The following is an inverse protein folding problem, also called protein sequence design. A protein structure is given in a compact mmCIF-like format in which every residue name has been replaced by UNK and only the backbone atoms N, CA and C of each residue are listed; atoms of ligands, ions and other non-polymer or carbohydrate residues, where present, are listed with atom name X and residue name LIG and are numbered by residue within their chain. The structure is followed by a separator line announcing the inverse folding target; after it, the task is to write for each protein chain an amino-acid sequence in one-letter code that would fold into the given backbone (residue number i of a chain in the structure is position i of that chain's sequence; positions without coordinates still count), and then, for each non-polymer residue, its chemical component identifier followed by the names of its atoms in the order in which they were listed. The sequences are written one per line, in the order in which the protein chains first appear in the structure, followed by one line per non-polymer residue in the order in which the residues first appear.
data_IF_374298129126
#
_entry.id   IF_374298129126
#
_cell.length_a   1.000
_cell.length_b   1.000
_cell.length_c   1.000
_cell.angle_alpha   90.00
_cell.angle_beta   90.00
_cell.angle_gamma   90.00
#
_symmetry.space_group_name_H-M   'P 1'
#
loop_
_entity.id
_entity.type
_entity.pdbx_description
1 polymer ?
#
# COMPACT_ATOMS: atom_id res chain seq x y z
N UNK A 1 -8.18 26.25 -19.26
CA UNK A 1 -8.36 26.32 -17.94
C UNK A 1 -7.17 25.18 -17.52
N UNK A 2 -6.26 25.98 -16.38
CA UNK A 2 -5.07 24.41 -15.90
C UNK A 2 -6.19 24.26 -14.06
N UNK A 3 -6.01 22.63 -13.79
CA UNK A 3 -6.14 22.43 -12.27
C UNK A 3 -5.29 21.05 -12.46
N UNK A 4 -4.17 22.31 -11.03
CA UNK A 4 -3.56 21.23 -10.66
C UNK A 4 -3.66 20.71 -9.46
N UNK A 5 -3.62 19.32 -9.02
CA UNK A 5 -3.48 18.70 -8.22
C UNK A 5 -2.37 18.31 -7.62
N UNK A 6 -2.07 18.18 -6.79
CA UNK A 6 -0.54 17.26 -6.40
C UNK A 6 -0.56 16.80 -4.87
N UNK A 7 0.24 15.87 -4.29
CA UNK A 7 0.71 15.40 -3.05
C UNK A 7 0.96 13.84 -2.76
N UNK A 8 0.91 13.51 -1.73
CA UNK A 8 1.14 12.24 -1.53
C UNK A 8 -0.26 11.51 -1.42
N UNK A 9 -1.30 11.62 -0.98
CA UNK A 9 -2.89 11.24 -0.95
C UNK A 9 -3.16 10.75 -2.36
N UNK A 10 -2.45 9.69 -3.00
CA UNK A 10 -3.13 9.13 -4.49
C UNK A 10 -4.50 8.81 -4.13
N UNK A 11 -4.93 8.40 -3.04
CA UNK A 11 -6.08 8.27 -3.45
C UNK A 11 -7.22 9.20 -3.46
N UNK A 12 -7.02 10.40 -2.87
CA UNK A 12 -7.74 11.55 -3.02
C UNK A 12 -7.93 12.08 -4.16
N UNK A 13 -6.10 12.16 -4.78
CA UNK A 13 -5.96 12.51 -5.79
C UNK A 13 -7.09 12.05 -7.15
N UNK A 14 -7.14 10.36 -7.07
CA UNK A 14 -7.89 9.76 -7.52
C UNK A 14 -9.22 9.91 -7.33
N UNK A 15 -10.02 10.16 -5.99
CA UNK A 15 -11.18 10.79 -6.00
C UNK A 15 -11.33 11.87 -6.68
N UNK A 16 -10.57 13.08 -6.43
CA UNK A 16 -10.71 14.49 -7.33
C UNK A 16 -10.58 14.32 -8.99
N UNK A 17 -9.83 12.94 -9.53
CA UNK A 17 -9.83 13.05 -10.98
C UNK A 17 -11.13 11.97 -10.98
N UNK A 18 -11.98 11.55 -10.23
CA UNK A 18 -13.33 10.95 -10.48
C UNK A 18 -14.62 11.74 -10.82
N UNK A 19 -14.24 12.93 -9.65
CA UNK A 19 -15.62 13.70 -9.76
C UNK A 19 -15.21 14.62 -10.46
N UNK A 20 -14.17 15.68 -11.00
CA UNK A 20 -13.77 15.91 -12.42
C UNK A 20 -14.28 15.85 -13.39
N UNK A 21 -13.73 14.27 -14.02
CA UNK A 21 -14.70 13.42 -14.63
C UNK A 21 -16.09 13.50 -14.76
N UNK A 22 -16.51 13.45 -13.59
CA UNK A 22 -18.15 13.06 -13.62
C UNK A 22 -18.80 14.22 -13.96
N UNK A 23 -18.09 15.52 -12.95
CA UNK A 23 -18.70 16.99 -12.75
C UNK A 23 -18.67 17.12 -15.04
N UNK A 24 -17.37 17.22 -15.53
CA UNK A 24 -17.33 17.51 -16.88
C UNK A 24 -18.08 16.56 -17.74
N UNK A 25 -19.29 15.90 -17.15
CA UNK A 25 -19.94 14.67 -18.21
C UNK A 25 -21.39 15.23 -17.86
N UNK A 26 -21.48 15.65 -16.61
CA UNK A 26 -22.34 15.90 -16.54
C UNK A 26 -22.94 17.31 -16.85
N UNK A 27 -21.89 18.18 -17.13
CA UNK A 27 -22.42 19.50 -17.99
C UNK A 27 -21.93 19.25 -19.43
N UNK A 28 -21.60 18.66 -20.06
CA UNK A 28 -21.47 18.94 -21.46
C UNK A 28 -21.93 17.37 -22.29
N UNK A 29 -22.74 17.80 -22.84
CA UNK A 29 -23.20 17.27 -24.04
C UNK A 29 -22.06 16.59 -24.89
N UNK A 30 -21.92 15.79 -25.63
CA UNK A 30 -21.20 15.13 -26.45
C UNK A 30 -19.48 14.86 -25.63
N UNK A 31 -19.68 15.07 -23.91
CA UNK A 31 -18.16 14.52 -23.53
C UNK A 31 -17.48 13.94 -23.94
N UNK A 32 -17.97 12.56 -24.18
CA UNK A 32 -17.21 11.24 -24.22
C UNK A 32 -16.35 11.58 -25.12
N UNK A 33 -16.44 12.30 -27.00
CA UNK A 33 -16.00 12.64 -27.83
C UNK A 33 -14.72 13.91 -27.57
N UNK A 34 -14.76 14.47 -26.35
CA UNK A 34 -14.03 15.62 -25.67
C UNK A 34 -13.09 15.04 -24.31
N UNK A 35 -13.25 14.15 -24.02
CA UNK A 35 -12.33 13.61 -22.89
C UNK A 35 -11.18 12.83 -23.30
N UNK A 36 -10.07 13.35 -22.61
CA UNK A 36 -8.83 12.61 -23.31
C UNK A 36 -8.02 12.25 -21.40
N UNK A 37 -7.56 10.93 -21.48
CA UNK A 37 -6.87 10.92 -20.44
C UNK A 37 -5.44 10.37 -20.77
N UNK A 38 -4.06 10.75 -20.39
CA UNK A 38 -2.95 9.98 -20.80
C UNK A 38 -2.03 10.31 -19.44
N UNK A 39 -1.85 8.71 -19.39
CA UNK A 39 -1.39 8.00 -18.07
C UNK A 39 0.01 8.41 -17.81
N UNK A 40 0.80 8.33 -16.74
CA UNK A 40 2.16 8.32 -16.57
C UNK A 40 2.85 7.18 -17.48
N UNK A 41 2.56 6.34 -18.04
CA UNK A 41 2.97 5.16 -18.92
C UNK A 41 3.02 5.29 -20.40
N UNK A 42 2.42 6.54 -20.43
CA UNK A 42 2.31 6.72 -21.99
C UNK A 42 3.26 7.15 -23.16
N UNK A 43 3.95 6.03 -23.46
CA UNK A 43 4.78 6.85 -24.34
C UNK A 43 5.14 8.53 -25.01
N UNK A 44 5.82 9.10 -24.64
CA UNK A 44 6.15 10.59 -24.93
C UNK A 44 4.77 11.35 -24.82
N UNK A 45 4.37 11.99 -24.01
CA UNK A 45 3.20 11.87 -23.22
C UNK A 45 3.08 13.66 -23.88
N UNK A 46 3.86 14.40 -24.13
CA UNK A 46 4.76 15.69 -24.82
C UNK A 46 3.62 15.63 -26.41
N UNK A 47 4.25 14.40 -27.04
CA UNK A 47 3.69 14.12 -28.56
C UNK A 47 2.25 13.95 -28.35
N UNK A 48 1.71 13.25 -27.28
CA UNK A 48 -0.03 13.08 -27.22
C UNK A 48 -0.63 14.35 -26.67
N UNK A 49 0.13 15.15 -26.19
CA UNK A 49 -0.87 16.67 -25.34
C UNK A 49 -1.11 17.46 -26.87
N UNK A 50 0.15 18.18 -27.55
CA UNK A 50 0.38 18.78 -28.67
C UNK A 50 -0.96 18.73 -29.28
N UNK A 51 -0.72 17.98 -29.97
CA UNK A 51 -2.57 17.53 -31.01
C UNK A 51 -3.98 18.15 -30.16
N UNK A 52 -3.87 17.52 -28.90
CA UNK A 52 -5.05 17.96 -28.08
C UNK A 52 -5.50 19.33 -27.69
N UNK A 53 -4.06 20.17 -27.48
CA UNK A 53 -4.11 21.63 -26.99
C UNK A 53 -4.83 22.46 -28.30
N UNK A 54 -4.73 21.60 -29.40
CA UNK A 54 -5.07 22.42 -30.78
C UNK A 54 -6.30 22.05 -30.94
N UNK A 55 -7.08 21.18 -30.75
CA UNK A 55 -8.69 20.43 -30.85
C UNK A 55 -9.24 21.32 -31.19
N UNK A 56 -10.60 21.59 -31.32
CA UNK A 56 -11.67 22.46 -30.99
C UNK A 56 -12.80 21.53 -30.30
N UNK A 57 -13.03 21.77 -29.45
CA UNK A 57 -14.80 20.85 -29.03
C UNK A 57 -15.17 20.34 -30.14
N UNK A 58 -15.86 19.25 -30.18
CA UNK A 58 -17.16 18.78 -31.12
C UNK A 58 -18.29 18.17 -30.05
N UNK A 59 -19.14 18.91 -30.76
CA UNK A 59 -20.34 19.40 -29.89
C UNK A 59 -20.84 18.98 -28.38
N UNK A 60 -19.61 19.91 -27.89
CA UNK A 60 -19.65 20.37 -26.70
C UNK A 60 -18.94 22.10 -26.81
N UNK A 61 -19.18 22.21 -25.77
CA UNK A 61 -18.67 23.83 -25.41
C UNK A 61 -16.66 23.45 -24.83
N UNK A 62 -16.39 22.70 -24.61
CA UNK A 62 -14.99 22.26 -23.39
C UNK A 62 -14.25 21.11 -23.80
N UNK A 63 -13.05 20.90 -23.76
CA UNK A 63 -12.35 19.41 -24.03
C UNK A 63 -11.81 19.38 -22.39
N UNK A 64 -11.84 18.18 -21.84
CA UNK A 64 -10.97 17.85 -20.78
C UNK A 64 -10.04 17.18 -21.28
N UNK A 65 -8.83 17.31 -20.74
CA UNK A 65 -7.38 16.41 -20.95
C UNK A 65 -7.25 16.77 -19.46
N UNK A 66 -7.21 14.95 -18.98
CA UNK A 66 -6.81 14.45 -18.22
C UNK A 66 -5.04 14.30 -18.08
N UNK A 67 -3.94 14.58 -17.24
CA UNK A 67 -2.41 14.51 -17.49
C UNK A 67 -1.82 13.61 -16.29
N UNK A 68 -1.71 12.33 -15.97
CA UNK A 68 -0.91 11.81 -14.72
C UNK A 68 0.13 11.67 -14.77
N UNK A 69 0.53 11.85 -13.42
CA UNK A 69 2.25 12.28 -13.51
C UNK A 69 3.38 13.21 -14.77
N UNK A 70 3.00 14.10 -15.40
CA UNK A 70 3.78 14.35 -16.45
C UNK A 70 5.42 14.65 -15.84
N UNK A 71 5.82 14.16 -17.36
CA UNK A 71 7.02 14.38 -17.14
C UNK A 71 7.62 15.76 -17.42
N UNK A 72 8.58 16.03 -16.74
CA UNK A 72 9.40 17.06 -16.67
C UNK A 72 9.26 18.28 -18.18
N UNK A 73 9.98 17.62 -19.27
CA UNK A 73 10.11 18.18 -20.40
C UNK A 73 8.35 18.72 -20.77
N UNK A 74 7.09 18.10 -20.76
CA UNK A 74 6.13 18.24 -20.37
C UNK A 74 5.60 19.41 -19.85
N UNK A 75 6.16 19.54 -18.46
CA UNK A 75 5.62 20.10 -17.66
C UNK A 75 6.17 21.68 -18.26
N UNK A 76 7.58 21.70 -18.32
CA UNK A 76 8.61 22.98 -19.20
C UNK A 76 7.66 23.67 -20.18
N UNK A 77 7.55 22.28 -21.16
CA UNK A 77 6.68 23.08 -22.63
C UNK A 77 4.98 23.73 -22.06
N UNK A 78 4.32 23.19 -21.22
CA UNK A 78 3.19 23.66 -21.06
C UNK A 78 3.18 25.15 -20.13
N UNK A 79 4.49 25.45 -19.81
CA UNK A 79 4.94 27.09 -18.88
C UNK A 79 4.74 27.51 -19.86
N UNK A 80 4.94 27.39 -21.24
CA UNK A 80 5.55 28.22 -22.64
C UNK A 80 4.25 28.85 -23.21
N UNK A 81 2.82 27.72 -23.06
CA UNK A 81 1.73 27.69 -24.06
C UNK A 81 0.50 28.81 -23.21
N UNK A 82 -0.19 29.54 -24.10
CA UNK A 82 -1.42 29.87 -23.58
C UNK A 82 -2.71 29.28 -23.83
N UNK A 83 -2.79 29.89 -22.84
CA UNK A 83 -4.50 28.92 -21.95
C UNK A 83 -4.96 29.52 -23.23
N UNK A 84 -5.99 28.34 -23.57
CA UNK A 84 -6.95 28.30 -24.19
C UNK A 84 -8.67 28.33 -23.43
N UNK A 85 -9.39 28.88 -23.92
CA UNK A 85 -10.68 29.46 -23.05
C UNK A 85 -11.68 27.58 -23.00
N UNK A 86 -11.18 26.93 -23.85
CA UNK A 86 -12.15 25.96 -24.83
C UNK A 86 -11.41 24.64 -24.12
N UNK A 87 -10.51 24.68 -23.36
CA UNK A 87 -9.90 23.52 -22.56
C UNK A 87 -9.88 23.30 -21.07
N UNK A 88 -10.01 22.31 -20.35
CA UNK A 88 -10.04 21.63 -19.25
C UNK A 88 -8.62 21.16 -18.89
N UNK A 89 -7.83 21.59 -18.63
CA UNK A 89 -6.31 20.46 -18.26
C UNK A 89 -6.26 20.35 -17.22
N UNK A 90 -6.60 19.39 -16.65
CA UNK A 90 -6.31 18.49 -15.26
C UNK A 90 -4.83 18.22 -15.37
N UNK A 91 -3.84 17.98 -14.19
CA UNK A 91 -2.67 17.71 -13.78
C UNK A 91 -3.23 16.84 -12.37
N UNK A 92 -2.47 15.63 -12.35
CA UNK A 92 -2.16 14.76 -11.29
C UNK A 92 -0.56 14.37 -11.04
N UNK A 93 -0.19 14.97 -9.51
CA UNK A 93 0.97 14.38 -9.70
C UNK A 93 1.44 14.54 -8.21
N UNK A 94 1.64 12.92 -8.21
CA UNK A 94 1.93 12.07 -6.60
C UNK A 94 3.29 12.98 -5.85
N UNK A 95 3.73 14.05 -6.05
CA UNK A 95 5.00 14.59 -5.91
C UNK A 95 4.54 15.55 -4.42
N UNK A 96 5.46 15.59 -3.89
CA UNK A 96 4.95 16.69 -2.40
C UNK A 96 5.46 18.18 -2.30
N UNK A 97 5.90 18.13 -3.28
CA UNK A 97 6.25 20.49 -3.79
C UNK A 97 5.61 20.42 -4.75
N UNK A 98 4.20 21.61 -4.38
CA UNK A 98 4.31 22.18 -6.12
C UNK A 98 5.68 22.49 -7.27
N UNK A 99 5.24 22.04 -8.58
CA UNK A 99 6.35 22.48 -9.46
C UNK A 99 5.95 23.93 -9.15
N UNK A 100 7.29 24.56 -9.52
CA UNK A 100 7.38 25.99 -10.04
C UNK A 100 6.55 26.81 -10.69
N UNK A 101 6.09 25.75 -12.19
CA UNK A 101 5.56 26.35 -13.02
C UNK A 101 4.10 26.04 -13.05
N UNK A 102 3.78 25.74 -12.21
CA UNK A 102 2.10 25.52 -11.83
C UNK A 102 2.06 26.58 -10.79
N UNK A 103 2.66 27.45 -9.98
CA UNK A 103 2.21 28.93 -9.84
C UNK A 103 2.20 30.01 -10.72
N UNK A 104 2.71 29.99 -12.08
CA UNK A 104 2.67 30.64 -13.07
C UNK A 104 1.71 30.93 -13.58
N UNK A 105 1.05 29.17 -14.29
CA UNK A 105 0.51 29.32 -15.35
C UNK A 105 -1.19 28.54 -14.60
N UNK A 106 -1.40 27.84 -13.31
CA UNK A 106 -2.18 27.28 -12.80
C UNK A 106 -3.11 27.73 -12.31
N UNK A 107 -4.89 27.69 -13.11
CA UNK A 107 -6.02 28.50 -12.52
C UNK A 107 -5.73 28.14 -10.90
N UNK A 108 -5.65 26.81 -10.46
CA UNK A 108 -6.48 26.19 -9.25
C UNK A 108 -5.25 25.24 -8.83
N UNK A 109 -4.53 25.37 -7.84
CA UNK A 109 -3.71 24.44 -6.89
C UNK A 109 -4.61 23.72 -5.71
N UNK A 110 -4.16 22.58 -5.65
CA UNK A 110 -5.12 21.58 -4.75
C UNK A 110 -3.80 20.73 -4.08
N UNK A 111 -3.13 20.71 -2.85
CA UNK A 111 -2.09 20.23 -2.25
C UNK A 111 -3.21 19.34 -1.38
N UNK A 112 -3.03 17.40 -2.01
CA UNK A 112 -3.64 16.36 -1.26
C UNK A 112 -2.22 16.09 -0.66
N UNK A 113 -2.43 16.03 1.28
CA UNK A 113 -1.45 16.13 2.23
C UNK A 113 -2.42 14.00 2.80
N UNK A 114 -1.70 13.83 3.54
CA UNK A 114 -1.89 12.79 4.21
C UNK A 114 -2.32 13.22 5.45
N UNK A 115 -3.75 12.09 6.38
CA UNK A 115 -3.91 12.89 7.24
C UNK A 115 -3.21 12.79 8.52
N UNK A 116 -3.21 13.87 8.91
CA UNK A 116 -2.34 13.68 10.27
C UNK A 116 -2.97 12.82 11.42
N UNK A 117 -2.79 12.80 12.31
CA UNK A 117 -3.37 12.19 13.65
C UNK A 117 -4.07 12.63 13.85
N UNK A 118 -4.52 13.44 14.33
CA UNK A 118 -5.82 14.26 14.59
C UNK A 118 -7.10 13.86 13.69
N UNK A 119 -6.90 14.07 11.86
CA UNK A 119 -7.63 13.67 11.25
C UNK A 119 -8.39 12.35 11.35
N UNK A 120 -6.90 11.58 11.51
CA UNK A 120 -6.84 9.73 11.76
C UNK A 120 -8.01 9.40 12.92
N UNK A 121 -8.09 9.97 13.78
CA UNK A 121 -8.80 9.80 14.94
C UNK A 121 -10.21 10.07 14.28
N UNK A 122 -10.16 11.32 14.02
CA UNK A 122 -11.56 12.01 13.22
C UNK A 122 -12.21 11.00 13.08
N UNK A 123 -11.50 10.12 11.53
CA UNK A 123 -11.35 9.66 10.59
C UNK A 123 -12.09 8.04 11.82
N UNK A 124 -11.57 7.63 12.64
CA UNK A 124 -11.51 6.58 13.30
C UNK A 124 -12.78 6.55 14.14
N UNK A 125 -13.45 7.88 14.71
CA UNK A 125 -14.76 8.42 15.53
C UNK A 125 -16.06 8.26 14.56
N UNK A 126 -15.66 8.39 13.14
CA UNK A 126 -17.04 8.50 12.05
C UNK A 126 -17.26 6.75 12.06
N UNK A 127 -16.08 5.69 11.84
CA UNK A 127 -16.41 4.59 11.55
C UNK A 127 -16.49 3.78 12.95
N UNK A 128 -16.03 4.06 13.83
CA UNK A 128 -15.93 3.16 15.00
C UNK A 128 -16.74 4.16 16.10
N UNK A 129 -17.86 4.71 15.95
CA UNK A 129 -17.92 5.67 17.40
C UNK A 129 -18.42 5.49 18.06
N UNK A 130 -18.04 6.21 19.06
CA UNK A 130 -18.34 5.78 21.29
C UNK A 130 -17.44 5.17 21.86
N UNK A 131 -16.21 4.85 21.14
CA UNK A 131 -15.14 4.42 21.61
C UNK A 131 -14.02 5.53 22.63
N UNK A 132 -13.33 4.47 23.42
CA UNK A 132 -12.22 5.29 24.29
C UNK A 132 -11.04 5.84 23.45
N UNK A 133 -10.26 7.11 23.68
CA UNK A 133 -9.38 7.58 23.60
C UNK A 133 -7.98 6.53 23.44
N UNK A 134 -7.76 6.37 24.17
CA UNK A 134 -6.84 4.44 24.41
C UNK A 134 -7.20 3.57 23.61
N UNK A 135 -8.40 3.38 22.49
CA UNK A 135 -8.87 2.69 21.76
C UNK A 135 -8.63 3.10 20.26
N UNK A 136 -8.08 4.46 20.15
CA UNK A 136 -8.33 4.73 18.90
C UNK A 136 -6.65 5.44 19.28
N UNK A 137 -6.00 5.67 20.09
CA UNK A 137 -4.74 5.30 20.10
C UNK A 137 -3.52 4.26 19.45
N UNK A 138 -4.42 2.79 20.28
CA UNK A 138 -4.34 1.43 20.28
C UNK A 138 -4.24 1.20 18.70
N UNK A 139 -5.24 1.68 17.87
CA UNK A 139 -5.56 1.30 16.41
C UNK A 139 -4.33 2.17 15.54
N UNK A 140 -4.58 3.54 15.94
CA UNK A 140 -3.44 4.33 15.14
C UNK A 140 -2.02 3.71 15.21
N UNK A 141 -2.09 3.28 16.49
CA UNK A 141 -0.25 2.05 17.30
C UNK A 141 -0.10 1.40 16.14
N UNK A 142 -1.43 0.33 15.59
CA UNK A 142 -1.23 -0.65 14.96
C UNK A 142 -1.02 -0.21 13.37
N UNK A 143 -1.78 0.80 12.52
CA UNK A 143 -1.45 1.46 11.50
C UNK A 143 -0.28 2.02 11.28
N UNK A 144 0.68 2.25 12.55
CA UNK A 144 1.65 3.33 12.31
C UNK A 144 2.86 2.02 12.78
N UNK A 145 2.66 1.48 13.26
CA UNK A 145 3.59 -0.33 13.07
C UNK A 145 3.80 -1.13 11.71
N UNK A 146 2.41 -1.14 11.18
CA UNK A 146 2.63 -1.51 9.58
C UNK A 146 2.96 -0.37 8.95
N UNK A 147 3.53 0.52 8.86
CA UNK A 147 3.67 1.84 8.58
C UNK A 147 4.68 2.96 9.40
N UNK A 148 5.86 1.83 9.19
CA UNK A 148 6.87 2.45 10.46
C UNK A 148 7.61 3.84 9.98
N UNK A 149 7.47 4.50 8.85
CA UNK A 149 7.62 6.27 8.80
C UNK A 149 7.21 6.96 9.16
N UNK A 150 5.94 6.42 10.11
CA UNK A 150 5.16 7.38 10.86
C UNK A 150 4.01 8.05 10.36
N UNK A 151 4.19 7.41 8.70
CA UNK A 151 3.38 8.09 7.61
C UNK A 151 3.17 7.34 6.69
N UNK A 152 1.24 7.43 6.60
CA UNK A 152 0.88 6.54 5.64
C UNK A 152 1.54 7.21 3.89
N UNK A 153 2.63 6.58 4.13
CA UNK A 153 3.78 6.78 3.10
C UNK A 153 3.41 6.87 1.78
N UNK A 154 2.05 6.28 1.29
CA UNK A 154 1.23 6.34 0.46
C UNK A 154 -0.57 6.27 -0.02
N UNK A 155 -1.32 6.97 -0.45
CA UNK A 155 -2.86 7.01 -0.63
C UNK A 155 -3.22 5.99 -0.53
N UNK A 156 -2.83 5.02 -1.24
CA UNK A 156 -3.09 3.50 -1.47
C UNK A 156 -3.04 2.90 0.29
N UNK A 157 -2.45 2.77 0.88
CA UNK A 157 -2.24 2.56 1.98
C UNK A 157 -3.29 3.04 3.32
N UNK A 158 -3.57 4.41 3.19
CA UNK A 158 -4.36 4.89 3.70
C UNK A 158 -6.14 4.63 3.06
N UNK A 159 -6.02 4.25 1.87
CA UNK A 159 -7.42 3.52 1.07
C UNK A 159 -7.19 2.13 1.74
N UNK A 160 -6.61 1.28 1.95
CA UNK A 160 -6.64 0.77 2.77
C UNK A 160 -7.45 0.14 4.05
N UNK A 161 -6.57 0.87 4.59
CA UNK A 161 -7.44 1.24 6.15
C UNK A 161 -8.15 1.79 5.90
N UNK A 162 -8.75 2.47 5.37
CA UNK A 162 -10.15 3.09 5.29
C UNK A 162 -10.95 1.64 4.97
N UNK A 163 -10.49 1.01 3.99
CA UNK A 163 -11.77 -0.07 3.69
C UNK A 163 -11.51 -1.01 4.77
N UNK A 164 -10.31 -1.31 5.68
CA UNK A 164 -10.43 -2.23 6.72
C UNK A 164 -11.71 -1.64 7.93
N UNK A 165 -11.62 -0.10 7.97
CA UNK A 165 -12.22 0.64 8.82
C UNK A 165 -13.78 0.17 8.34
N UNK A 166 -13.85 0.01 7.08
CA UNK A 166 -15.75 -0.21 6.79
C UNK A 166 -16.11 -0.96 7.07
N UNK A 167 -15.64 -2.59 6.96
CA UNK A 167 -15.91 -3.28 7.62
C UNK A 167 -16.14 -3.42 9.42
N UNK A 168 -15.76 -2.50 9.80
CA UNK A 168 -16.55 -2.57 11.60
C UNK A 168 -17.21 -1.79 11.27
N UNK A 169 -17.81 -1.32 10.45
CA UNK A 169 -18.95 -0.34 9.97
C UNK A 169 -20.05 -1.28 10.62
N UNK A 170 -20.65 -0.76 12.09
CA UNK A 170 -21.88 -2.03 12.82
C UNK A 170 -21.39 -2.85 13.53
N UNK A 171 -20.42 -2.28 14.55
CA UNK A 171 -19.72 -3.43 15.63
C UNK A 171 -19.71 -1.86 16.62
N UNK A 172 -20.52 -1.49 16.89
CA UNK A 172 -20.85 -0.28 18.28
C UNK A 172 -21.30 -1.14 19.05
N UNK A 173 -21.72 -2.20 18.91
CA UNK A 173 -21.65 -3.00 20.19
C UNK A 173 -20.67 -3.81 21.32
N UNK A 174 -19.60 -4.09 20.52
CA UNK A 174 -18.15 -4.40 21.15
C UNK A 174 -17.31 -3.85 22.48
N UNK A 175 -16.92 -4.60 23.00
CA UNK A 175 -15.85 -3.76 23.79
C UNK A 175 -15.14 -3.24 23.02
N UNK A 176 -14.22 -2.35 23.94
CA UNK A 176 -13.07 -1.54 22.93
C UNK A 176 -12.16 -2.87 23.09
N UNK A 177 -12.09 -3.66 23.90
CA UNK A 177 -10.69 -4.43 23.87
C UNK A 177 -11.33 -5.75 22.48
N UNK A 178 -12.59 -5.90 22.63
CA UNK A 178 -13.24 -6.78 21.45
C UNK A 178 -13.29 -6.32 20.13
N UNK A 179 -13.45 -5.01 19.76
CA UNK A 179 -13.14 -4.16 18.66
C UNK A 179 -11.83 -4.32 18.33
N UNK A 180 -10.85 -4.06 19.40
CA UNK A 180 -9.31 -4.11 19.09
C UNK A 180 -8.94 -5.27 18.48
N UNK A 181 -9.20 -6.61 19.32
CA UNK A 181 -8.95 -7.55 18.66
C UNK A 181 -9.30 -7.87 17.62
N UNK A 182 -10.51 -7.80 16.80
CA UNK A 182 -11.21 -7.58 15.69
C UNK A 182 -10.04 -6.76 14.44
N UNK A 183 -10.40 -5.81 14.89
CA UNK A 183 -9.46 -4.81 14.13
C UNK A 183 -7.74 -5.96 13.89
N UNK A 184 -6.86 -5.82 15.09
CA UNK A 184 -5.95 -7.02 15.09
C UNK A 184 -6.02 -7.99 14.61
N UNK A 185 -6.90 -8.44 13.98
CA UNK A 185 -7.59 -10.12 13.45
C UNK A 185 -7.44 -9.72 12.09
N UNK A 186 -8.16 -8.32 11.47
CA UNK A 186 -7.93 -8.26 10.16
C UNK A 186 -6.71 -7.89 9.63
N UNK A 187 -5.86 -7.39 10.51
CA UNK A 187 -4.81 -6.40 10.10
C UNK A 187 -3.42 -7.67 10.19
N UNK A 188 -3.78 -8.50 11.42
CA UNK A 188 -2.64 -9.28 11.78
C UNK A 188 -3.11 -11.44 11.44
N UNK A 189 -4.24 -11.16 11.16
CA UNK A 189 -4.62 -12.56 11.07
C UNK A 189 -4.31 -12.77 9.86
N UNK A 190 -3.47 -12.37 8.97
CA UNK A 190 -2.81 -12.81 7.58
C UNK A 190 -1.84 -13.36 7.87
N UNK A 191 -1.07 -14.54 7.03
CA UNK A 191 0.04 -14.99 7.06
C UNK A 191 1.61 -14.15 7.67
N UNK A 192 1.39 -12.86 7.00
CA UNK A 192 2.48 -11.73 7.61
C UNK A 192 2.36 -11.66 9.14
N UNK A 193 0.87 -11.77 9.84
CA UNK A 193 1.36 -12.01 11.36
C UNK A 193 2.11 -13.25 11.85
N UNK A 194 2.17 -14.39 11.46
CA UNK A 194 2.59 -15.24 11.40
C UNK A 194 4.19 -15.16 11.06
N UNK A 195 4.68 -14.54 10.23
CA UNK A 195 5.74 -14.08 10.10
C UNK A 195 6.08 -13.27 11.31
N UNK A 196 5.74 -12.30 11.73
CA UNK A 196 5.84 -11.34 12.58
C UNK A 196 5.69 -12.51 13.94
N UNK A 197 5.10 -13.10 14.73
CA UNK A 197 5.43 -13.90 15.70
C UNK A 197 6.33 -14.79 15.45
N UNK A 198 6.99 -15.42 14.49
CA UNK A 198 7.77 -16.36 14.29
C UNK A 198 9.18 -15.29 14.04
N UNK A 199 9.59 -13.90 14.36
CA UNK A 199 10.80 -13.19 14.28
C UNK A 199 11.07 -12.50 15.94
N UNK A 200 10.30 -12.48 16.43
CA UNK A 200 10.28 -12.19 18.06
C UNK A 200 9.24 -12.14 18.72
N UNK A 201 8.08 -12.91 18.79
CA UNK A 201 7.05 -13.25 19.27
C UNK A 201 7.19 -14.35 20.46
N UNK A 202 6.42 -14.39 21.76
CA UNK A 202 6.46 -15.42 22.39
C UNK A 202 5.66 -16.57 21.91
N UNK A 203 6.13 -17.98 22.88
CA UNK A 203 5.46 -19.57 22.15
C UNK A 203 3.60 -19.21 22.01
N UNK A 204 3.19 -18.47 22.97
CA UNK A 204 1.63 -18.07 23.10
C UNK A 204 1.56 -17.44 21.49
N UNK A 205 2.19 -16.33 22.07
CA UNK A 205 1.76 -15.32 20.40
C UNK A 205 1.66 -16.51 19.36
N UNK A 206 2.77 -17.45 18.99
CA UNK A 206 3.10 -18.06 17.49
C UNK A 206 1.73 -19.14 17.84
N UNK A 207 1.61 -19.71 18.77
CA UNK A 207 0.58 -20.46 18.35
C UNK A 207 -1.41 -20.04 18.25
N UNK A 208 -1.41 -18.55 18.95
CA UNK A 208 -2.27 -17.81 18.40
C UNK A 208 -2.21 -17.18 17.39
N UNK A 209 -1.61 -17.00 16.43
CA UNK A 209 -1.56 -16.83 15.39
C UNK A 209 -1.80 -17.95 14.48
N UNK A 210 -1.05 -18.90 14.74
CA UNK A 210 -1.56 -20.31 14.13
C UNK A 210 -2.89 -20.46 13.88
N UNK A 211 -3.38 -20.44 14.86
CA UNK A 211 -5.12 -20.45 15.33
C UNK A 211 -5.93 -19.57 14.17
N UNK A 212 -5.22 -17.87 14.35
CA UNK A 212 -5.89 -17.13 13.47
C UNK A 212 -6.05 -17.54 12.01
N UNK A 213 -4.71 -17.71 11.74
CA UNK A 213 -4.24 -18.17 9.86
C UNK A 213 -5.66 -19.40 10.12
N UNK A 214 -5.53 -20.43 10.82
CA UNK A 214 -6.91 -21.21 10.98
C UNK A 214 -8.40 -20.99 10.19
N UNK A 215 -8.58 -20.15 11.89
CA UNK A 215 -9.95 -20.29 11.75
C UNK A 215 -10.40 -18.53 10.76
N UNK A 216 -9.58 -18.24 10.17
CA UNK A 216 -9.59 -17.38 9.11
C UNK A 216 -9.85 -18.20 7.49
N UNK A 217 -9.44 -18.91 7.49
CA UNK A 217 -9.96 -20.34 6.61
C UNK A 217 -8.85 -19.72 5.31
N UNK A 218 -7.56 -19.42 5.74
CA UNK A 218 -6.47 -18.85 4.96
C UNK A 218 -6.08 -20.50 4.24
N UNK A 219 -5.70 -20.04 2.59
CA UNK A 219 -5.18 -21.13 1.93
C UNK A 219 -3.74 -21.65 2.59
N UNK A 220 -3.59 -22.57 3.24
CA UNK A 220 -2.21 -22.68 3.64
C UNK A 220 -1.33 -22.64 2.85
N UNK A 221 -1.21 -22.77 1.54
CA UNK A 221 -0.53 -23.24 0.12
C UNK A 221 -0.02 -21.75 -0.13
N UNK A 222 -0.95 -20.73 0.44
CA UNK A 222 -0.72 -19.44 0.38
C UNK A 222 0.18 -18.79 1.81
N UNK A 223 -0.12 -19.35 2.42
CA UNK A 223 0.88 -19.40 3.86
C UNK A 223 2.14 -19.63 3.63
N UNK A 224 2.20 -20.99 2.72
CA UNK A 224 3.67 -21.84 2.62
C UNK A 224 4.06 -20.45 1.85
N UNK A 225 3.71 -20.27 0.57
CA UNK A 225 4.11 -19.61 -0.53
C UNK A 225 4.89 -18.05 0.30
N UNK A 226 4.59 -17.81 1.27
CA UNK A 226 4.83 -16.11 2.09
C UNK A 226 5.92 -16.52 2.89
N UNK A 227 5.76 -17.86 3.80
CA UNK A 227 6.89 -18.72 4.47
C UNK A 227 8.41 -19.26 3.41
N UNK A 228 8.42 -19.38 2.16
CA UNK A 228 9.63 -19.09 1.56
C UNK A 228 9.91 -17.83 0.63
N UNK A 229 8.84 -17.35 0.21
CA UNK A 229 9.51 -15.60 0.37
C UNK A 229 10.27 -15.16 1.40
N UNK A 230 9.58 -14.85 2.43
CA UNK A 230 10.38 -14.62 3.74
C UNK A 230 11.59 -15.16 4.13
N UNK A 231 11.76 -16.41 3.93
CA UNK A 231 12.94 -17.21 4.23
C UNK A 231 14.09 -16.89 3.18
N UNK A 232 13.89 -16.69 1.57
CA UNK A 232 14.18 -16.14 0.36
C UNK A 232 15.04 -15.22 1.31
N UNK A 233 14.00 -14.54 1.57
CA UNK A 233 14.27 -13.13 1.86
C UNK A 233 15.32 -12.83 3.27
N UNK A 234 15.65 -13.34 4.04
CA UNK A 234 16.39 -13.74 5.13
C UNK A 234 17.52 -14.26 4.75
N UNK A 235 17.82 -15.18 3.47
CA UNK A 235 18.81 -15.75 3.02
C UNK A 235 19.93 -14.60 2.28
N UNK A 236 18.69 -13.97 1.40
CA UNK A 236 19.02 -12.45 0.54
C UNK A 236 19.83 -12.07 1.61
N UNK A 237 19.34 -10.98 2.44
CA UNK A 237 19.29 -10.45 3.72
C UNK A 237 20.75 -10.58 4.16
N UNK A 238 20.70 -11.82 4.85
CA UNK A 238 21.88 -11.99 5.77
C UNK A 238 22.77 -12.57 4.77
N UNK A 239 23.22 -12.50 3.79
CA UNK A 239 24.68 -12.99 2.58
C UNK A 239 24.73 -12.16 1.56
N UNK A 240 23.35 -11.16 1.06
CA UNK A 240 24.02 -10.30 -0.08
C UNK A 240 23.92 -9.23 0.79
N UNK A 241 25.93 -8.91 0.43
CA UNK A 241 26.08 -7.15 1.00
C UNK A 241 25.79 -5.98 0.21
N UNK A 242 25.47 -6.33 -0.94
CA UNK A 242 24.17 -5.38 -1.80
C UNK A 242 23.14 -5.07 -1.03
N UNK A 243 23.19 -3.87 -0.06
CA UNK A 243 21.68 -3.30 0.00
C UNK A 243 20.66 -2.76 -1.92
N UNK A 244 21.26 -2.44 -2.33
CA UNK A 244 20.64 -2.25 -3.72
C UNK A 244 20.09 -3.09 -4.42
N UNK A 245 20.41 -4.73 -4.18
CA UNK A 245 19.92 -5.87 -4.49
C UNK A 245 18.83 -6.15 -4.16
N UNK A 246 18.80 -5.52 -2.90
CA UNK A 246 17.46 -5.91 -1.68
C UNK A 246 16.60 -5.53 -2.00
N UNK A 247 16.22 -3.65 -2.71
CA UNK A 247 15.63 -2.83 -3.52
C UNK A 247 14.42 -3.83 -3.92
N UNK A 248 14.58 -4.70 -5.02
CA UNK A 248 13.93 -5.13 -5.84
C UNK A 248 13.42 -6.63 -4.90
N UNK A 249 13.39 -6.55 -3.99
CA UNK A 249 13.34 -7.66 -3.26
C UNK A 249 10.91 -7.42 -2.79
N UNK A 250 10.87 -5.83 -2.79
CA UNK A 250 9.77 -5.34 -2.03
C UNK A 250 9.67 -5.33 -0.81
N UNK A 251 11.04 -5.75 -0.09
CA UNK A 251 10.88 -5.73 1.79
C UNK A 251 10.69 -4.01 1.74
N UNK A 252 10.02 -3.90 2.60
CA UNK A 252 10.44 -2.55 3.35
C UNK A 252 11.03 -2.06 4.32
N UNK A 253 11.91 -1.31 4.23
CA UNK A 253 13.36 -0.87 4.73
C UNK A 253 12.94 -1.50 6.13
N UNK A 254 12.20 -1.00 7.12
CA UNK A 254 12.35 -1.36 8.28
C UNK A 254 12.25 -2.72 8.54
N UNK A 255 11.53 -3.62 7.77
CA UNK A 255 11.95 -4.95 8.04
C UNK A 255 13.50 -5.02 8.03
N UNK A 256 13.98 -5.06 7.60
CA UNK A 256 15.36 -4.99 6.44
C UNK A 256 16.05 -5.25 7.91
N UNK A 257 16.30 -4.20 9.09
CA UNK A 257 16.76 -4.47 10.08
C UNK A 257 16.46 -5.24 11.08
N UNK A 258 15.09 -6.04 11.36
CA UNK A 258 14.55 -7.35 11.93
C UNK A 258 15.46 -8.09 11.17
N UNK A 259 14.98 -8.37 9.65
CA UNK A 259 15.40 -9.64 8.95
C UNK A 259 16.68 -9.76 9.23
N UNK A 260 18.00 -8.55 8.62
CA UNK A 260 18.79 -8.47 9.29
C UNK A 260 19.41 -9.32 10.77
N UNK A 261 18.66 -8.75 11.36
CA UNK A 261 19.29 -9.54 12.61
C UNK A 261 18.64 -10.73 12.84
N UNK A 262 18.03 -10.89 12.38
CA UNK A 262 16.98 -12.90 12.39
C UNK A 262 18.23 -13.78 11.60
N UNK A 263 18.34 -12.99 10.59
CA UNK A 263 19.08 -14.02 9.56
C UNK A 263 20.80 -14.07 10.05
N UNK A 264 21.10 -12.92 10.78
CA UNK A 264 22.20 -12.54 11.68
C UNK A 264 22.06 -14.02 12.91
N UNK A 265 21.23 -13.87 13.65
CA UNK A 265 21.02 -14.97 14.75
C UNK A 265 21.02 -16.48 14.25
N UNK A 266 20.04 -16.70 13.44
CA UNK A 266 19.65 -18.06 12.93
C UNK A 266 21.43 -18.57 11.95
N UNK A 267 22.03 -17.75 11.14
CA UNK A 267 23.32 -17.82 10.57
C UNK A 267 22.83 -18.79 9.40
N UNK A 268 24.15 -18.98 8.43
CA UNK A 268 23.66 -19.73 7.09
C UNK A 268 22.84 -20.57 6.78
N UNK A 269 24.21 -21.77 7.55
CA UNK A 269 23.41 -22.78 8.16
C UNK A 269 22.16 -23.93 8.30
N UNK A 270 21.62 -22.67 8.92
CA UNK A 270 20.04 -23.32 9.49
C UNK A 270 19.08 -22.60 8.75
N UNK A 271 19.32 -21.18 7.91
CA UNK A 271 18.60 -20.07 7.02
C UNK A 271 18.61 -21.17 5.98
N UNK A 272 19.89 -22.35 5.61
CA UNK A 272 19.31 -23.07 4.14
C UNK A 272 18.53 -24.14 4.51
N UNK A 273 18.57 -25.04 5.88
CA UNK A 273 17.97 -25.71 6.64
C UNK A 273 16.48 -25.30 5.85
N UNK A 274 16.07 -24.71 7.14
CA UNK A 274 14.98 -24.34 7.18
C UNK A 274 14.38 -23.59 5.88
N UNK A 275 15.03 -23.46 4.55
CA UNK A 275 14.71 -23.16 3.68
C UNK A 275 14.21 -24.56 2.55
N UNK A 276 15.13 -25.27 2.40
CA UNK A 276 15.33 -26.33 2.10
C UNK A 276 13.95 -27.43 2.69
N UNK A 277 13.57 -27.08 3.58
CA UNK A 277 12.50 -28.16 4.41
C UNK A 277 11.23 -27.38 3.80
N UNK A 278 10.96 -26.31 3.60
CA UNK A 278 9.67 -25.34 3.19
C UNK A 278 9.86 -25.93 1.69
N UNK A 279 10.73 -25.77 0.67
CA UNK A 279 10.93 -25.87 -0.83
C UNK A 279 10.51 -27.78 -0.47
N UNK A 280 11.09 -28.53 0.41
CA UNK A 280 10.78 -29.78 0.23
C UNK A 280 9.15 -30.22 0.87
N UNK A 281 8.61 -29.32 1.93
CA UNK A 281 6.88 -29.23 1.57
C UNK A 281 6.11 -28.71 0.58
N UNK A 282 6.79 -27.97 -0.56
CA UNK A 282 6.28 -27.51 -1.40
C UNK A 282 6.18 -28.75 -2.39
N UNK A 283 7.25 -29.57 -2.39
CA UNK A 283 7.24 -30.22 -3.52
C UNK A 283 6.55 -31.75 -3.31
N UNK A 284 6.44 -31.76 -2.11
CA UNK A 284 5.34 -32.99 -1.14
C UNK A 284 4.09 -32.78 -1.46
N UNK A 285 3.64 -31.32 -1.04
CA UNK A 285 2.44 -31.03 -1.50
C UNK A 285 1.86 -31.12 -2.97
N UNK A 286 2.79 -30.70 -4.20
CA UNK A 286 2.13 -30.85 -5.39
C UNK A 286 2.52 -32.46 -5.78
N UNK A 287 3.30 -33.08 -5.31
CA UNK A 287 3.24 -34.89 -5.74
C UNK A 287 2.42 -35.39 -4.72
N UNK A 288 2.12 -35.34 -3.71
CA UNK A 288 1.16 -36.17 -2.62
C UNK A 288 0.84 -35.17 -1.67
N UNK A 289 -0.63 -35.92 -1.63
CA UNK A 289 -2.03 -35.39 -1.21
C UNK A 289 -1.88 -34.81 0.09
N UNK A 290 -0.42 -34.43 0.75
CA UNK A 290 -0.14 -34.13 1.97
C UNK A 290 -0.68 -32.78 2.71
N UNK A 291 -1.45 -32.52 3.43
CA UNK A 291 -1.40 -31.29 4.19
C UNK A 291 -0.30 -30.51 4.09
N UNK A 292 -0.85 -29.42 3.88
CA UNK A 292 0.03 -28.26 3.64
C UNK A 292 0.79 -27.80 5.45
N UNK A 293 -0.80 -27.76 5.78
CA UNK A 293 -0.77 -27.17 7.38
C UNK A 293 -0.17 -28.01 7.90
N UNK A 294 0.08 -29.09 8.37
CA UNK A 294 1.03 -29.67 9.52
C UNK A 294 2.73 -29.45 8.99
N UNK A 295 3.29 -29.11 7.50
CA UNK A 295 4.23 -29.14 7.11
C UNK A 295 4.95 -27.38 7.37
N UNK A 296 3.41 -26.60 7.14
CA UNK A 296 3.95 -25.21 8.08
C UNK A 296 3.74 -25.14 9.74
N UNK A 297 3.00 -25.89 10.02
CA UNK A 297 3.24 -25.77 11.68
C UNK A 297 4.15 -26.62 12.28
N UNK A 298 4.51 -27.62 12.04
CA UNK A 298 6.24 -27.97 12.07
C UNK A 298 7.10 -26.95 11.85
N UNK A 299 7.54 -26.51 10.49
CA UNK A 299 8.39 -25.62 10.18
C UNK A 299 8.39 -24.49 11.27
N UNK A 300 7.31 -23.73 11.71
CA UNK A 300 7.02 -22.54 12.78
C UNK A 300 7.85 -22.90 14.15
N UNK A 301 7.34 -24.43 14.38
CA UNK A 301 8.03 -24.59 15.42
C UNK A 301 9.19 -24.79 15.55
N UNK A 302 9.79 -25.22 14.45
CA UNK A 302 11.01 -25.72 14.54
C UNK A 302 11.64 -24.34 14.27
N UNK A 303 11.44 -23.18 13.55
CA UNK A 303 12.21 -22.04 13.34
C UNK A 303 12.22 -21.08 14.43
N UNK A 304 11.11 -21.78 15.35
CA UNK A 304 11.07 -20.68 16.83
C UNK A 304 12.56 -21.18 17.78
N UNK A 305 12.09 -22.77 17.60
CA UNK A 305 13.64 -23.22 18.67
C UNK A 305 14.50 -22.87 18.09
N UNK A 306 14.74 -23.25 16.72
CA UNK A 306 15.86 -22.94 16.55
C UNK A 306 16.73 -21.38 17.17
N UNK A 307 16.17 -20.44 16.84
CA UNK A 307 16.12 -19.43 17.35
C UNK A 307 15.85 -18.93 18.32
N UNK A 308 15.26 -19.19 19.88
CA UNK A 308 15.69 -19.58 20.96
C UNK A 308 16.69 -20.14 21.41
N UNK A 309 17.52 -20.83 21.05
CA UNK A 309 18.65 -21.64 21.35
C UNK A 309 19.78 -20.60 20.64
N UNK A 310 19.79 -19.46 19.98
CA UNK A 310 21.11 -18.98 19.89
C UNK A 310 20.95 -17.42 20.86
N UNK A 311 22.41 -17.43 21.04
CA UNK A 311 22.74 -16.15 21.85
C UNK A 311 21.92 -14.66 21.41
N UNK A 312 21.47 -13.62 22.19
CA UNK A 312 21.01 -12.43 22.04
C UNK A 312 22.30 -11.34 21.27
#
# INVERSE_FOLDING_TARGET
MILYYFGLNSWQLSQDRAQIKQHFFDKNSGAEWNYYQIDQDSPDQLARLKPLLLKHPFMSKTILIVLDNPEAKTLEWLSSQENTDDIILAIFETNIKPNKWASKVSTKQVERKLPDEQEMISLLEKFLPNRSRHFYQAVLGLVVEFNPRGQLTSGEQYWKFRQELSKFKGYSELTDQQALDLITQSYYGEAFGLIRAINGGSREQLVGQLDLVNKSNQDWYQVLGLLIWYMTTLVKIGFVEDTKALEGLGVKAFNHRQYQKTATRLGKKNLEKLLDQLISADKLHKSSSVEVRFAVERFVFEFQQILSNQPI
#
